data_IF_822126452711
#
_entry.id   IF_822126452711
#
_cell.length_a   1.000
_cell.length_b   1.000
_cell.length_c   1.000
_cell.angle_alpha   90.00
_cell.angle_beta   90.00
_cell.angle_gamma   90.00
#
_symmetry.space_group_name_H-M   'P 1'
#
loop_
_entity.id
_entity.type
_entity.pdbx_description
1 polymer ?
#
# COMPACT_ATOMS: atom_id res chain seq x y z
N UNK A 1 -19.55 -1.50 -2.35
CA UNK A 1 -18.22 -2.27 -2.83
C UNK A 1 -17.31 -2.51 -1.36
N UNK A 2 -16.67 -3.42 -1.01
CA UNK A 2 -15.83 -3.73 0.48
C UNK A 2 -13.98 -2.96 -0.14
N UNK A 3 -13.79 -1.73 0.07
CA UNK A 3 -12.11 -1.96 -0.07
C UNK A 3 -11.38 -2.90 0.36
N UNK A 4 -11.56 -3.37 1.33
CA UNK A 4 -10.87 -4.54 2.24
C UNK A 4 -11.69 -5.49 1.77
N UNK A 5 -11.70 -6.35 0.58
CA UNK A 5 -12.46 -7.42 0.03
C UNK A 5 -11.31 -8.48 0.81
N UNK A 6 -12.20 -10.13 0.29
CA UNK A 6 -11.62 -10.84 1.30
C UNK A 6 -10.37 -11.00 0.32
N UNK A 7 -10.17 -10.90 -0.78
CA UNK A 7 -9.24 -11.57 -1.55
C UNK A 7 -7.83 -11.10 -0.98
N UNK A 8 -8.17 -9.52 -0.81
CA UNK A 8 -6.96 -8.71 -0.32
C UNK A 8 -6.37 -9.50 1.26
N UNK A 9 -7.01 -9.47 1.65
CA UNK A 9 -6.94 -10.08 3.34
C UNK A 9 -6.25 -11.66 3.52
N UNK A 10 -6.73 -12.06 2.21
CA UNK A 10 -6.55 -13.68 2.02
C UNK A 10 -4.84 -13.25 0.99
N UNK A 11 -4.34 -12.46 0.59
CA UNK A 11 -3.04 -12.20 0.05
C UNK A 11 -2.38 -11.62 1.87
N UNK A 12 -2.94 -10.80 2.27
CA UNK A 12 -2.23 -10.36 3.93
C UNK A 12 -1.61 -11.53 4.91
N UNK A 13 -3.06 -12.21 4.34
CA UNK A 13 -2.95 -13.97 5.77
C UNK A 13 -1.59 -14.86 5.03
N UNK A 14 -1.60 -14.74 3.80
CA UNK A 14 -0.77 -15.82 2.99
C UNK A 14 1.14 -15.22 3.04
N UNK A 15 0.99 -13.91 3.41
CA UNK A 15 2.45 -12.97 3.30
C UNK A 15 2.42 -13.36 4.88
N UNK A 16 1.87 -13.21 5.84
CA UNK A 16 2.09 -13.18 7.03
C UNK A 16 2.29 -15.24 7.54
N UNK A 17 2.10 -15.88 6.93
CA UNK A 17 2.17 -17.41 6.77
C UNK A 17 3.61 -17.35 6.07
N UNK A 18 4.05 -16.69 5.15
CA UNK A 18 5.12 -17.16 4.55
C UNK A 18 6.12 -16.33 4.73
N UNK A 19 5.80 -15.07 5.23
CA UNK A 19 7.24 -14.51 5.92
C UNK A 19 6.83 -13.86 7.43
N UNK A 20 6.35 -14.59 8.56
CA UNK A 20 6.29 -14.19 9.33
C UNK A 20 7.05 -13.36 10.59
N UNK A 21 8.37 -13.47 10.16
CA UNK A 21 8.81 -12.62 11.41
C UNK A 21 8.80 -11.15 10.88
N UNK A 22 7.93 -10.55 9.64
CA UNK A 22 7.93 -9.07 9.93
C UNK A 22 6.57 -8.92 10.14
N UNK A 23 5.55 -9.48 10.65
CA UNK A 23 4.48 -9.65 11.31
C UNK A 23 4.25 -9.43 12.71
N UNK A 24 5.66 -9.26 12.52
CA UNK A 24 5.52 -9.79 14.67
C UNK A 24 6.68 -8.66 15.57
N UNK A 25 6.54 -7.90 16.21
CA UNK A 25 7.22 -7.14 16.87
C UNK A 25 8.02 -5.93 16.04
N UNK A 26 7.64 -5.82 14.82
CA UNK A 26 8.21 -4.49 14.27
C UNK A 26 8.15 -3.00 14.01
N UNK A 27 8.78 -2.21 13.40
CA UNK A 27 8.20 -0.99 13.27
C UNK A 27 7.32 -0.90 11.48
N UNK A 28 6.57 -0.67 11.15
CA UNK A 28 5.42 -0.71 10.39
C UNK A 28 5.18 0.96 10.20
N UNK A 29 5.28 1.14 8.96
CA UNK A 29 4.67 2.74 7.57
C UNK A 29 3.23 1.49 6.99
N UNK A 30 2.13 2.46 6.94
CA UNK A 30 1.36 2.22 6.03
C UNK A 30 1.06 3.09 5.56
N UNK A 31 0.54 3.21 4.30
CA UNK A 31 0.34 4.44 3.47
C UNK A 31 -1.35 4.12 2.92
N UNK A 32 -1.74 5.13 2.96
CA UNK A 32 -3.48 4.88 2.56
C UNK A 32 -4.24 4.41 3.84
N UNK A 33 -4.01 4.61 4.98
CA UNK A 33 -4.77 4.11 6.36
C UNK A 33 -5.74 3.96 6.54
N UNK A 34 -6.63 4.75 5.87
CA UNK A 34 -7.69 5.13 6.32
C UNK A 34 -8.72 3.81 6.40
N UNK A 35 -9.41 3.48 7.41
CA UNK A 35 -9.47 2.28 7.66
C UNK A 35 -11.61 2.36 7.23
N UNK A 36 -11.83 2.28 5.62
CA UNK A 36 -13.15 2.55 5.68
C UNK A 36 -14.19 1.00 5.51
N UNK A 37 -13.29 -0.14 5.47
CA UNK A 37 -13.93 -1.45 5.56
C UNK A 37 -13.04 -2.72 5.88
N UNK A 38 -12.05 -2.26 7.02
CA UNK A 38 -11.55 -3.18 7.41
C UNK A 38 -9.80 -2.71 7.15
N UNK A 39 -8.65 -3.10 8.03
CA UNK A 39 -7.25 -2.24 8.09
C UNK A 39 -6.62 -3.45 7.77
N UNK A 40 -5.17 -3.39 7.22
CA UNK A 40 -3.96 -4.30 7.26
C UNK A 40 -3.29 -4.52 8.54
N UNK A 41 -3.58 -3.34 9.45
CA UNK A 41 -2.88 -3.54 10.60
C UNK A 41 -2.80 -4.75 11.72
N UNK A 42 -4.41 -5.17 11.66
CA UNK A 42 -4.74 -6.32 12.28
C UNK A 42 -3.65 -7.55 12.11
N UNK A 43 -3.07 -7.76 10.73
CA UNK A 43 -2.08 -8.80 10.45
C UNK A 43 -0.84 -8.57 11.41
N UNK A 44 -0.89 -7.11 12.20
CA UNK A 44 0.65 -7.01 12.19
C UNK A 44 0.82 -7.13 13.94
N UNK A 45 1.40 -8.36 14.36
CA UNK A 45 0.81 -8.57 16.13
C UNK A 45 2.61 -7.95 16.80
N UNK A 46 1.48 -7.24 17.65
CA UNK A 46 2.75 -6.47 19.10
C UNK A 46 3.57 -5.95 18.00
N UNK A 47 3.19 -4.68 17.03
CA UNK A 47 4.32 -4.32 16.66
C UNK A 47 4.81 -2.80 17.36
N UNK A 48 6.05 -2.73 17.61
CA UNK A 48 7.08 -1.69 17.94
C UNK A 48 6.22 -0.20 17.92
N UNK A 49 5.86 0.01 16.81
CA UNK A 49 5.68 1.12 16.06
C UNK A 49 4.85 0.77 14.99
N UNK A 50 3.61 1.53 14.83
CA UNK A 50 2.88 1.19 13.95
C UNK A 50 2.17 2.65 13.40
N UNK A 51 2.67 3.59 12.12
CA UNK A 51 2.26 4.52 11.79
C UNK A 51 1.37 4.81 10.44
N UNK A 52 -0.06 4.33 10.56
CA UNK A 52 -0.87 4.84 9.34
C UNK A 52 -0.85 6.34 9.11
N UNK A 53 -0.71 6.66 8.06
CA UNK A 53 -0.76 7.90 7.06
C UNK A 53 -1.52 8.01 5.79
N UNK A 54 -2.12 8.89 5.88
CA UNK A 54 -3.41 9.35 4.89
C UNK A 54 -3.40 10.57 4.36
N UNK A 55 -4.31 11.21 3.87
CA UNK A 55 -4.25 12.56 3.40
C UNK A 55 -5.12 13.48 3.51
N UNK A 56 -5.81 12.32 4.74
CA UNK A 56 -6.83 12.98 5.80
C UNK A 56 -7.28 12.55 6.72
N UNK A 57 -7.72 13.14 7.69
CA UNK A 57 -7.69 11.93 9.08
C UNK A 57 -9.05 11.27 9.42
N UNK A 58 -9.23 9.88 9.90
CA UNK A 58 -10.16 9.30 9.76
C UNK A 58 -9.40 8.13 10.66
N UNK A 59 -10.45 7.06 10.77
CA UNK A 59 -10.28 5.80 11.91
C UNK A 59 -8.81 5.20 11.06
N UNK A 60 -7.49 4.61 11.84
CA UNK A 60 -6.60 4.12 11.01
C UNK A 60 -5.53 5.11 10.90
N UNK A 61 -5.95 6.48 11.05
CA UNK A 61 -4.57 7.53 10.65
C UNK A 61 -4.10 7.97 11.71
N UNK A 62 -3.03 8.00 12.00
CA UNK A 62 -2.42 8.35 12.77
C UNK A 62 -1.81 9.81 12.21
N UNK A 63 -1.19 9.84 11.16
CA UNK A 63 -0.57 11.11 10.43
C UNK A 63 -1.48 11.48 9.34
N UNK A 64 -1.40 12.86 9.32
CA UNK A 64 -2.25 13.15 8.03
C UNK A 64 -1.28 13.86 6.90
N UNK A 65 -1.00 13.30 6.54
CA UNK A 65 0.48 13.40 5.52
C UNK A 65 -0.13 12.80 3.40
N UNK A 66 0.19 13.20 2.72
CA UNK A 66 0.80 12.87 1.41
C UNK A 66 1.91 11.62 1.60
N UNK A 67 1.24 10.72 1.19
CA UNK A 67 2.99 9.39 1.12
C UNK A 67 4.24 9.57 0.78
N UNK A 68 3.86 10.32 -0.43
CA UNK A 68 5.17 11.17 -1.14
C UNK A 68 6.10 12.03 0.07
N UNK A 69 5.61 12.77 0.68
CA UNK A 69 5.68 13.86 1.44
C UNK A 69 6.12 13.65 3.14
N UNK A 70 5.63 12.51 3.26
CA UNK A 70 5.92 11.81 4.40
C UNK A 70 7.42 11.33 5.20
N UNK A 71 8.13 12.60 5.85
CA UNK A 71 9.11 12.61 5.93
C UNK A 71 9.83 11.29 7.74
N UNK A 72 9.92 10.46 7.16
CA UNK A 72 10.09 9.24 8.08
C UNK A 72 11.24 9.62 7.71
N UNK A 73 11.83 8.71 8.44
CA UNK A 73 13.51 8.60 8.71
C UNK A 73 13.55 7.29 7.67
N UNK A 74 14.88 7.76 6.55
CA UNK A 74 15.67 6.49 6.22
C UNK A 74 15.73 5.22 6.67
N UNK A 75 15.50 4.04 6.29
CA UNK A 75 15.75 3.04 6.52
C UNK A 75 15.53 2.68 8.41
N UNK A 76 14.56 2.91 8.43
CA UNK A 76 14.07 3.11 10.01
C UNK A 76 12.75 1.88 10.45
N UNK A 77 12.23 1.66 8.83
CA UNK A 77 11.22 0.56 9.10
C UNK A 77 11.29 -0.95 9.21
N UNK A 78 10.75 -1.94 9.52
CA UNK A 78 11.09 -3.42 9.34
C UNK A 78 9.59 -3.51 8.23
N UNK A 79 8.58 -2.39 8.11
CA UNK A 79 7.53 -3.19 6.93
C UNK A 79 6.54 -1.36 6.57
N UNK A 80 7.10 -1.63 5.22
CA UNK A 80 5.91 -0.64 4.74
C UNK A 80 4.84 -1.32 3.96
N UNK A 81 3.53 -0.57 4.09
CA UNK A 81 2.33 -1.38 3.55
C UNK A 81 1.59 -0.31 2.99
N UNK A 82 1.01 -0.79 1.49
CA UNK A 82 -0.06 0.28 0.93
C UNK A 82 -1.13 -0.99 0.64
N UNK A 83 -2.62 -0.56 0.77
CA UNK A 83 -3.50 -1.22 0.20
C UNK A 83 -4.54 -0.62 -0.19
N UNK A 84 -4.74 -0.72 -1.56
CA UNK A 84 -6.24 0.02 -2.10
C UNK A 84 -5.84 0.95 -2.29
N UNK A 85 -5.00 1.96 -2.06
CA UNK A 85 -4.42 3.54 -2.25
C UNK A 85 -4.05 3.67 -3.37
N UNK A 86 -2.95 2.82 -4.61
CA UNK A 86 -2.16 3.72 -5.47
C UNK A 86 -3.29 3.80 -6.72
N UNK A 87 -4.11 2.96 -6.83
CA UNK A 87 -4.92 3.32 -7.74
C UNK A 87 -5.84 5.07 -8.09
N UNK A 88 -6.02 5.35 -6.33
CA UNK A 88 -6.69 6.66 -6.14
C UNK A 88 -5.26 7.79 -6.24
N UNK A 89 -3.82 7.81 -6.13
CA UNK A 89 -2.87 8.40 -5.65
C UNK A 89 -1.88 8.97 -7.26
N UNK A 90 -2.50 10.09 -7.70
CA UNK A 90 -1.80 10.39 -8.67
C UNK A 90 -0.11 10.31 -8.66
N UNK A 91 0.62 10.81 -7.41
CA UNK A 91 1.51 10.74 -6.83
C UNK A 91 2.54 8.87 -6.50
N UNK A 92 1.44 7.82 -6.98
CA UNK A 92 2.01 6.79 -6.77
C UNK A 92 3.38 6.30 -7.20
N UNK A 93 4.23 6.74 -8.18
CA UNK A 93 5.38 6.58 -8.49
C UNK A 93 6.22 7.28 -6.79
N UNK A 94 6.22 8.26 -6.53
CA UNK A 94 7.35 9.56 -5.92
C UNK A 94 6.23 8.27 -4.16
N UNK A 95 5.42 7.62 -4.51
CA UNK A 95 4.92 7.21 -2.99
C UNK A 95 5.81 5.64 -2.59
N UNK A 96 5.30 4.85 -3.98
CA UNK A 96 6.20 3.83 -3.83
C UNK A 96 7.86 4.18 -3.35
N UNK A 97 8.28 4.89 -4.25
CA UNK A 97 9.93 5.30 -4.09
C UNK A 97 9.80 5.58 -2.38
N UNK A 98 9.29 6.44 -2.05
CA UNK A 98 9.37 6.70 -0.37
C UNK A 98 9.20 5.82 0.36
N UNK A 99 8.35 4.71 0.26
CA UNK A 99 8.11 3.30 0.94
C UNK A 99 9.00 2.92 1.21
N UNK A 100 10.23 2.38 -0.05
CA UNK A 100 11.13 1.49 -0.76
C UNK A 100 12.48 2.58 0.48
N UNK A 101 12.80 3.46 0.50
CA UNK A 101 13.57 4.75 1.30
C UNK A 101 13.33 4.74 2.79
N UNK A 102 12.28 4.69 3.20
CA UNK A 102 11.76 4.54 4.71
C UNK A 102 11.94 3.09 5.09
N UNK A 103 11.75 1.73 4.43
CA UNK A 103 12.46 0.57 4.71
C UNK A 103 14.05 0.62 4.51
N UNK A 104 14.41 -0.14 5.96
CA UNK A 104 15.42 -1.09 5.97
C UNK A 104 16.37 -1.85 5.22
N UNK A 105 16.99 -2.43 4.78
CA UNK A 105 18.11 -3.21 4.01
C UNK A 105 16.96 -4.83 4.80
N UNK A 106 17.16 -5.59 3.89
CA UNK A 106 16.46 -6.70 4.32
C UNK A 106 15.09 -6.59 4.76
N UNK A 107 14.54 -5.09 4.53
CA UNK A 107 13.15 -4.96 5.22
C UNK A 107 11.77 -5.41 3.89
N UNK A 108 10.53 -5.34 4.47
CA UNK A 108 9.69 -6.15 3.42
C UNK A 108 8.42 -4.81 3.32
N UNK A 109 8.91 -4.71 1.68
CA UNK A 109 7.44 -3.80 0.85
C UNK A 109 6.26 -4.52 0.55
N UNK A 110 4.77 -4.25 0.90
CA UNK A 110 4.04 -5.12 0.35
C UNK A 110 3.00 -3.85 -0.07
N UNK A 111 2.28 -4.11 -1.18
CA UNK A 111 1.54 -3.18 -1.66
C UNK A 111 0.21 -4.25 -2.41
N UNK A 112 -0.83 -3.95 -2.34
CA UNK A 112 -2.06 -3.94 -3.33
C UNK A 112 -3.06 -2.80 -4.25
N UNK A 113 -3.31 -3.08 -5.24
CA UNK A 113 -3.77 -1.93 -5.95
C UNK A 113 -4.88 -2.27 -7.17
N UNK A 114 -5.93 -1.72 -7.66
CA UNK A 114 -6.71 -2.01 -8.63
C UNK A 114 -5.70 -2.21 -9.51
N UNK A 115 -5.92 -3.48 -10.61
CA UNK A 115 -5.41 -3.43 -11.95
C UNK A 115 -6.19 -4.23 -13.08
N UNK A 116 -5.93 -4.19 -14.65
CA UNK A 116 -6.51 -4.02 -15.28
C UNK A 116 -7.93 -4.88 -14.71
N UNK A 117 -9.26 -4.44 -16.00
CA UNK A 117 -10.33 -4.81 -15.49
C UNK A 117 -11.23 -4.23 -14.30
N UNK A 118 -10.61 -3.42 -13.56
CA UNK A 118 -11.35 -3.08 -12.00
C UNK A 118 -12.34 -2.26 -12.50
N UNK A 119 -13.44 -1.87 -12.39
CA UNK A 119 -14.04 -0.56 -12.60
C UNK A 119 -13.74 0.47 -12.25
N UNK A 120 -13.97 1.97 -12.73
CA UNK A 120 -13.35 3.31 -11.85
C UNK A 120 -14.51 2.92 -10.44
N UNK A 121 -13.51 3.70 -9.48
CA UNK A 121 -14.49 3.91 -7.87
C UNK A 121 -13.56 5.09 -7.18
N UNK A 122 -14.00 5.50 -6.21
CA UNK A 122 -13.50 6.52 -5.36
C UNK A 122 -13.04 8.14 -6.23
N UNK A 123 -13.72 7.85 -7.10
CA UNK A 123 -14.23 9.64 -7.79
C UNK A 123 -15.41 10.47 -7.47
N UNK A 124 -15.55 11.46 -7.97
CA UNK A 124 -16.67 11.79 -7.98
C UNK A 124 -17.68 11.47 -9.13
N UNK A 125 -17.13 11.04 -10.08
CA UNK A 125 -17.65 10.62 -11.48
C UNK A 125 -18.48 8.42 -11.60
N UNK A 126 -17.67 8.20 -10.20
CA UNK A 126 -18.41 7.03 -10.00
C UNK A 126 -18.95 6.52 -8.41
N UNK A 127 -17.82 5.83 -7.09
CA UNK A 127 -18.20 5.43 -6.12
C UNK A 127 -17.37 6.72 -5.55
N UNK A 128 -17.70 7.67 -4.92
CA UNK A 128 -16.88 8.99 -3.85
C UNK A 128 -16.25 8.06 -2.69
N UNK A 129 -17.64 7.23 -1.78
CA UNK A 129 -17.03 6.91 -0.90
C UNK A 129 -16.24 5.44 -0.81
N UNK A 130 -15.69 5.29 -1.88
CA UNK A 130 -14.47 4.42 -1.72
C UNK A 130 -13.23 4.92 -1.64
N UNK A 131 -13.35 6.18 -1.67
CA UNK A 131 -11.90 6.84 -1.60
C UNK A 131 -12.11 8.43 -0.86
N UNK A 132 -12.96 8.29 0.31
CA UNK A 132 -13.18 10.00 0.72
C UNK A 132 -12.30 10.78 0.90
N UNK A 133 -10.95 10.43 1.12
CA UNK A 133 -10.02 11.50 1.55
C UNK A 133 -9.53 11.95 0.46
N UNK A 134 -9.48 11.50 -0.94
CA UNK A 134 -8.58 11.83 -1.92
C UNK A 134 -9.97 12.73 -2.55
N UNK A 135 -11.22 12.16 -2.98
CA UNK A 135 -11.88 13.35 -3.40
C UNK A 135 -12.13 13.84 -2.71
N UNK A 136 -12.58 14.50 -1.27
CA UNK A 136 -11.99 15.51 -0.31
C UNK A 136 -11.01 16.70 -0.39
N UNK A 137 -9.55 15.91 -0.79
CA UNK A 137 -8.52 16.92 -1.32
C UNK A 137 -8.52 17.37 -2.81
N UNK A 138 -9.65 16.92 -3.89
CA UNK A 138 -9.66 17.33 -4.92
C UNK A 138 -9.10 16.26 -6.17
N UNK A 139 -8.38 15.86 -5.80
CA UNK A 139 -8.10 14.76 -6.53
C UNK A 139 -8.87 13.87 -7.12
N UNK A 140 -9.38 13.81 -8.41
CA UNK A 140 -10.35 13.01 -9.67
C UNK A 140 -9.24 12.13 -10.05
N UNK A 141 -8.26 11.50 -9.42
CA UNK A 141 -7.28 10.67 -10.13
C UNK A 141 -7.69 8.98 -10.02
N UNK A 142 -8.07 8.77 -10.91
CA UNK A 142 -7.84 6.67 -11.23
C UNK A 142 -6.98 6.37 -12.08
N UNK A 143 -6.84 5.24 -11.94
CA UNK A 143 -5.49 4.69 -12.69
C UNK A 143 -5.50 2.58 -12.03
N UNK A 144 -5.99 1.77 -13.01
CA UNK A 144 -5.97 0.78 -12.93
C UNK A 144 -3.76 0.55 -13.39
N UNK A 145 -3.28 -0.43 -12.18
CA UNK A 145 -1.92 -0.41 -12.39
C UNK A 145 -1.25 -1.35 -12.53
N UNK A 146 -0.33 -1.48 -13.61
CA UNK A 146 0.51 -2.93 -13.96
C UNK A 146 1.76 -3.37 -13.26
N UNK A 147 2.02 -4.30 -13.41
CA UNK A 147 3.46 -4.70 -13.11
C UNK A 147 3.98 -4.10 -14.24
N UNK A 148 3.90 -4.03 -14.92
CA UNK A 148 4.51 -3.47 -16.82
C UNK A 148 4.82 -1.40 -16.33
N UNK A 149 3.82 -0.93 -15.13
CA UNK A 149 4.12 0.29 -14.60
C UNK A 149 4.93 0.34 -13.91
N UNK A 150 4.80 -0.20 -12.97
CA UNK A 150 6.30 -0.74 -11.82
C UNK A 150 7.43 -0.69 -12.72
N UNK A 151 7.23 -1.86 -13.62
CA UNK A 151 9.17 -2.41 -14.15
C UNK A 151 9.78 -1.23 -15.37
N UNK A 152 8.57 -0.53 -15.70
CA UNK A 152 8.81 0.52 -16.80
C UNK A 152 9.37 1.65 -16.09
N UNK A 153 9.18 1.88 -14.77
CA UNK A 153 9.20 3.37 -13.74
C UNK A 153 10.31 3.02 -12.74
N UNK A 154 10.70 1.40 -12.47
CA UNK A 154 11.40 1.44 -11.42
C UNK A 154 12.39 0.44 -11.77
N UNK A 155 13.56 0.57 -11.39
CA UNK A 155 14.69 -0.31 -11.70
C UNK A 155 14.50 -1.08 -10.48
N UNK A 156 13.96 -2.29 -10.25
CA UNK A 156 13.43 -3.05 -9.09
C UNK A 156 14.51 -4.37 -9.06
N UNK A 157 15.06 -4.84 -9.81
CA UNK A 157 16.60 -5.48 -9.67
C UNK A 157 17.47 -5.12 -8.48
N UNK A 158 17.61 -3.50 -8.74
CA UNK A 158 18.52 -3.11 -7.78
C UNK A 158 17.99 -2.48 -6.46
N UNK A 159 16.59 -2.74 -6.36
CA UNK A 159 15.51 -2.02 -5.28
C UNK A 159 15.21 -3.11 -4.49
N UNK A 160 15.48 -4.63 -4.37
CA UNK A 160 14.84 -5.40 -3.81
C UNK A 160 15.91 -6.47 -4.55
N UNK A 161 15.75 -7.62 -3.36
CA UNK A 161 16.85 -8.84 -3.37
C UNK A 161 16.02 -10.41 -3.62
N UNK A 162 14.74 -9.47 -3.56
CA UNK A 162 13.39 -10.61 -3.99
C UNK A 162 12.63 -10.31 -3.97
N UNK A 163 11.60 -10.01 -5.02
CA UNK A 163 10.55 -9.32 -5.33
C UNK A 163 9.53 -10.31 -6.34
N UNK A 164 8.09 -10.25 -5.94
CA UNK A 164 7.23 -10.67 -6.72
C UNK A 164 5.72 -9.87 -7.32
N UNK A 165 4.92 -10.02 -8.68
CA UNK A 165 3.78 -9.01 -8.56
C UNK A 165 2.75 -10.52 -9.37
N UNK A 166 1.41 -10.32 -8.59
CA UNK A 166 0.63 -11.05 -8.17
C UNK A 166 -0.80 -11.15 -9.08
N UNK A 167 -1.53 -11.56 -9.98
CA UNK A 167 -2.32 -10.63 -10.63
C UNK A 167 -3.59 -11.62 -10.08
N UNK A 168 -4.72 -10.96 -9.09
CA UNK A 168 -5.73 -11.61 -8.86
C UNK A 168 -7.14 -11.33 -9.68
N UNK A 169 -7.37 -12.12 -10.87
CA UNK A 169 -7.88 -12.15 -11.95
C UNK A 169 -9.35 -11.84 -11.37
N UNK A 170 -10.01 -11.71 -10.42
CA UNK A 170 -11.61 -12.50 -9.83
C UNK A 170 -11.34 -11.35 -9.04
N UNK A 171 -11.06 -10.46 -8.69
CA UNK A 171 -11.20 -9.14 -7.85
C UNK A 171 -10.46 -8.14 -8.60
N UNK A 172 -9.75 -8.41 -9.86
CA UNK A 172 -8.61 -7.24 -10.19
C UNK A 172 -7.89 -6.60 -9.64
N UNK A 173 -7.22 -6.97 -8.31
CA UNK A 173 -6.27 -6.42 -8.59
C UNK A 173 -5.16 -6.80 -8.55
N UNK A 174 -3.62 -6.39 -8.13
CA UNK A 174 -2.11 -6.46 -8.36
C UNK A 174 -1.46 -6.34 -6.94
N UNK A 175 -0.92 -7.75 -6.73
CA UNK A 175 -0.14 -7.62 -5.25
C UNK A 175 1.35 -7.88 -5.49
N UNK A 176 2.07 -7.08 -4.54
CA UNK A 176 3.53 -6.80 -4.62
C UNK A 176 4.02 -7.18 -3.29
N UNK A 177 5.31 -7.90 -3.41
CA UNK A 177 5.85 -8.21 -2.13
C UNK A 177 7.39 -7.85 -2.65
N UNK A 178 8.17 -7.34 -2.31
CA UNK A 178 9.70 -7.38 -2.00
C UNK A 178 10.50 -6.94 -0.74
N UNK A 179 11.43 -7.79 -0.62
CA UNK A 179 12.74 -7.78 0.13
C UNK A 179 13.43 -6.40 -0.54
N UNK A 180 13.69 -5.34 0.49
CA UNK A 180 14.29 -3.99 0.11
C UNK A 180 15.92 -4.74 -0.17
N UNK A 181 16.74 -4.16 -0.95
CA UNK A 181 18.03 -4.31 -0.80
C UNK A 181 18.80 -2.51 -0.94
N UNK A 182 19.19 -2.20 -0.38
CA UNK A 182 20.58 -1.32 -0.20
C UNK A 182 22.09 -1.10 -0.20
#
# INVERSE_FOLDING_TARGET
>A
MIMAHYEQQQFMGAMRYSLPSFFIGGRIVEIGSLDINGSVRRFFEKPKEYIGIDVGAGPGVDVVCEGQNYDGATSSFDVAVSAECFEHNPYWKETFSNMVRMVRDEGLVLMTCATTGRPEHGTTRSDAGSSPLTVAKGWEYYQNLTEEDFEDTFDLENMFSEYCFNVNKNSHDLYFWGIVKK
#
